data_IF_143108500343
#
_entry.id   IF_143108500343
#
_cell.length_a   1.000
_cell.length_b   1.000
_cell.length_c   1.000
_cell.angle_alpha   90.00
_cell.angle_beta   90.00
_cell.angle_gamma   90.00
#
_symmetry.space_group_name_H-M   'P 1'
#
loop_
_entity.id
_entity.type
_entity.pdbx_description
1 polymer ?
#
# COMPACT_ATOMS: atom_id res chain seq x y z
N UNK A 1 -21.88 11.56 23.05
CA UNK A 1 -22.21 10.55 22.03
C UNK A 1 -21.75 10.82 20.77
N UNK A 2 -20.79 9.65 20.19
CA UNK A 2 -20.90 9.23 18.97
C UNK A 2 -22.02 8.84 18.85
N UNK A 3 -22.85 9.41 17.69
CA UNK A 3 -23.42 9.30 16.64
C UNK A 3 -23.16 8.32 15.50
N UNK A 4 -23.69 7.38 15.36
CA UNK A 4 -23.69 5.77 14.52
C UNK A 4 -22.62 6.37 13.30
N UNK A 5 -21.93 6.21 12.77
CA UNK A 5 -20.98 6.40 11.63
C UNK A 5 -21.77 5.73 10.39
N UNK A 6 -22.41 6.84 9.65
CA UNK A 6 -23.00 6.18 8.53
C UNK A 6 -22.42 6.41 6.94
N UNK A 7 -22.63 5.78 6.32
CA UNK A 7 -22.26 5.72 4.94
C UNK A 7 -23.18 6.00 3.37
N UNK A 8 -22.73 6.98 3.22
CA UNK A 8 -23.29 7.84 1.55
C UNK A 8 -22.57 7.25 0.53
N UNK A 9 -23.80 6.68 -0.27
CA UNK A 9 -23.05 6.34 -1.58
C UNK A 9 -23.19 7.37 -2.47
N UNK A 10 -22.10 7.56 -2.85
CA UNK A 10 -21.76 8.60 -4.00
C UNK A 10 -20.70 8.29 -5.14
N UNK A 11 -21.18 7.61 -6.02
CA UNK A 11 -20.39 7.47 -7.05
C UNK A 11 -19.83 8.55 -7.80
N UNK A 12 -18.26 8.72 -8.33
CA UNK A 12 -17.76 9.22 -9.13
C UNK A 12 -18.64 9.71 -10.15
N UNK A 13 -18.90 11.07 -10.21
CA UNK A 13 -19.92 11.49 -11.60
C UNK A 13 -18.70 12.55 -12.26
N UNK A 14 -17.80 13.46 -12.08
CA UNK A 14 -16.76 13.91 -12.88
C UNK A 14 -15.99 13.34 -13.45
N UNK A 15 -15.66 13.75 -15.33
CA UNK A 15 -14.67 12.83 -15.74
C UNK A 15 -13.10 12.82 -14.81
N UNK A 16 -12.52 13.98 -14.06
CA UNK A 16 -11.43 13.66 -13.36
C UNK A 16 -11.60 12.98 -12.10
N UNK A 17 -12.77 12.75 -11.23
CA UNK A 17 -12.88 11.63 -10.37
C UNK A 17 -13.45 10.00 -10.96
N UNK A 18 -13.88 10.31 -12.07
CA UNK A 18 -13.57 8.61 -13.08
C UNK A 18 -12.39 8.14 -12.77
N UNK A 19 -11.27 9.14 -13.48
CA UNK A 19 -10.22 8.94 -13.74
C UNK A 19 -9.69 8.72 -12.48
N UNK A 20 -9.48 9.70 -11.25
CA UNK A 20 -9.09 8.98 -9.69
C UNK A 20 -9.37 7.79 -10.09
N UNK A 21 -11.01 7.65 -9.40
CA UNK A 21 -11.20 6.44 -9.29
C UNK A 21 -10.52 5.15 -10.00
N UNK A 22 -10.68 4.96 -11.22
CA UNK A 22 -9.55 4.33 -11.96
C UNK A 22 -8.24 4.23 -11.75
N UNK A 23 -7.31 5.48 -11.22
CA UNK A 23 -6.02 5.51 -10.74
C UNK A 23 -6.14 4.41 -9.24
N UNK A 24 -6.71 4.77 -8.32
CA UNK A 24 -6.65 4.43 -7.41
C UNK A 24 -7.10 3.13 -7.63
N UNK A 25 -7.89 2.50 -8.22
CA UNK A 25 -8.08 0.93 -8.17
C UNK A 25 -7.08 0.12 -8.61
N UNK A 26 -6.20 0.82 -9.60
CA UNK A 26 -5.12 -0.05 -10.36
C UNK A 26 -3.57 0.26 -9.19
N UNK A 27 -3.84 1.56 -8.45
CA UNK A 27 -2.89 1.03 -7.41
C UNK A 27 -3.16 -0.11 -6.31
N UNK A 28 -4.16 -0.26 -5.84
CA UNK A 28 -4.64 -1.50 -5.30
C UNK A 28 -4.25 -2.77 -6.07
N UNK A 29 -4.25 -2.73 -7.35
CA UNK A 29 -4.20 -3.62 -8.50
C UNK A 29 -2.78 -3.92 -8.37
N UNK A 30 -1.50 -2.89 -8.30
CA UNK A 30 -0.35 -3.00 -8.43
C UNK A 30 0.46 -3.29 -6.72
N UNK A 31 -0.39 -3.15 -5.54
CA UNK A 31 -0.05 -3.72 -4.68
C UNK A 31 -0.13 -5.19 -4.39
N UNK A 32 -1.57 -5.43 -4.96
CA UNK A 32 -1.70 -7.12 -4.69
C UNK A 32 -0.48 -7.83 -5.94
N UNK A 33 -0.37 -7.24 -6.91
CA UNK A 33 0.57 -7.76 -8.11
C UNK A 33 2.23 -8.10 -7.43
N UNK A 34 2.53 -6.87 -6.44
CA UNK A 34 3.69 -6.77 -5.44
C UNK A 34 3.43 -7.49 -4.91
N UNK A 35 2.51 -8.16 -3.90
CA UNK A 35 2.38 -9.36 -2.99
C UNK A 35 2.05 -10.40 -3.43
N UNK A 36 1.83 -11.07 -4.70
CA UNK A 36 2.06 -11.83 -5.28
C UNK A 36 3.27 -12.01 -5.76
N UNK A 37 3.69 -11.10 -6.26
CA UNK A 37 5.61 -11.11 -7.05
C UNK A 37 6.42 -11.44 -5.45
N UNK A 38 5.63 -11.28 -4.61
CA UNK A 38 7.04 -11.06 -3.34
C UNK A 38 6.47 -12.57 -2.82
N UNK A 39 5.27 -13.08 -2.11
CA UNK A 39 5.36 -14.75 -1.81
C UNK A 39 5.27 -16.06 -2.97
N UNK A 40 5.85 -15.68 -4.14
CA UNK A 40 6.19 -16.45 -5.71
C UNK A 40 7.89 -16.43 -4.97
N UNK A 41 8.03 -15.32 -5.05
CA UNK A 41 10.06 -14.97 -4.70
C UNK A 41 10.44 -15.89 -4.11
N UNK A 42 9.47 -15.37 -2.57
CA UNK A 42 9.68 -16.40 -1.10
C UNK A 42 9.90 -17.94 -1.12
N UNK A 43 8.71 -18.08 -1.73
CA UNK A 43 8.71 -20.06 -2.60
C UNK A 43 10.06 -19.99 -3.18
N UNK A 44 10.74 -19.48 -4.57
CA UNK A 44 11.37 -20.11 -5.06
C UNK A 44 12.52 -19.58 -4.90
N UNK A 45 12.98 -18.63 -4.05
CA UNK A 45 14.85 -17.85 -4.00
C UNK A 45 14.67 -17.96 -2.47
N UNK A 46 14.67 -18.71 -1.56
CA UNK A 46 15.20 -18.27 -0.14
C UNK A 46 16.47 -17.95 0.68
N UNK A 47 17.47 -17.43 -0.70
CA UNK A 47 18.29 -16.83 -0.40
C UNK A 47 17.89 -15.18 -0.23
N UNK A 48 16.72 -14.28 -0.33
CA UNK A 48 16.11 -13.81 0.05
C UNK A 48 16.05 -13.78 1.55
N UNK A 49 17.12 -12.65 2.36
CA UNK A 49 17.20 -12.53 3.93
C UNK A 49 15.65 -12.59 4.39
N UNK A 50 14.74 -13.32 4.71
CA UNK A 50 13.42 -13.77 4.79
C UNK A 50 13.50 -12.53 6.33
N UNK A 51 13.96 -12.76 7.16
CA UNK A 51 13.82 -11.29 8.12
C UNK A 51 14.11 -9.89 7.98
N UNK A 52 14.76 -9.48 6.78
CA UNK A 52 15.52 -8.07 6.66
C UNK A 52 14.90 -7.79 5.22
N UNK A 53 14.59 -8.39 4.69
CA UNK A 53 13.91 -7.98 3.16
C UNK A 53 12.36 -8.01 2.89
N UNK A 54 12.29 -9.38 3.71
CA UNK A 54 10.75 -10.01 2.49
C UNK A 54 10.24 -9.91 3.23
N UNK A 55 9.71 -9.45 5.00
CA UNK A 55 8.77 -9.50 6.33
C UNK A 55 8.73 -7.87 5.76
N UNK A 56 9.33 -6.67 5.82
CA UNK A 56 9.17 -5.12 5.42
C UNK A 56 8.28 -5.58 4.04
N UNK A 57 8.97 -5.96 2.63
CA UNK A 57 8.51 -5.97 1.59
C UNK A 57 6.69 -6.57 1.92
N UNK A 58 6.67 -7.70 2.60
CA UNK A 58 5.33 -8.24 2.65
C UNK A 58 4.57 -7.05 3.55
N UNK A 59 4.67 -6.89 4.44
CA UNK A 59 4.25 -5.83 5.64
C UNK A 59 3.84 -4.10 5.13
N UNK A 60 4.79 -4.05 4.15
CA UNK A 60 4.70 -2.89 3.08
C UNK A 60 3.38 -3.24 2.24
N UNK A 61 3.81 -4.01 1.52
CA UNK A 61 2.39 -4.38 0.11
C UNK A 61 1.27 -4.49 1.03
N UNK A 62 0.85 -5.06 1.84
CA UNK A 62 -0.82 -5.07 2.98
C UNK A 62 -0.77 -4.38 3.29
N UNK A 63 -0.22 -2.93 3.91
CA UNK A 63 -0.51 -1.40 4.15
C UNK A 63 -0.84 -0.67 2.95
N UNK A 64 0.15 -1.03 2.16
CA UNK A 64 -0.17 -0.52 0.63
C UNK A 64 -1.65 -0.79 -0.14
N UNK A 65 -2.10 -2.38 -0.15
CA UNK A 65 -3.56 -2.57 -0.18
C UNK A 65 -4.34 -2.13 0.41
N UNK A 66 -4.03 -2.10 1.88
CA UNK A 66 -5.45 -1.43 2.69
C UNK A 66 -5.66 0.03 2.35
N UNK A 67 -4.35 0.57 2.87
CA UNK A 67 -4.27 2.22 2.49
C UNK A 67 -5.41 2.59 0.60
N UNK A 68 -4.67 1.90 -0.15
CA UNK A 68 -5.37 2.39 -1.46
C UNK A 68 -6.77 1.53 -1.86
N UNK A 69 -6.94 0.64 -0.85
CA UNK A 69 -8.61 0.05 -0.86
C UNK A 69 -9.05 1.29 -0.09
N UNK A 70 -8.70 2.16 1.11
CA UNK A 70 -9.21 2.95 1.94
C UNK A 70 -9.60 4.29 1.00
N UNK A 71 -8.40 4.05 -0.13
CA UNK A 71 -8.71 5.42 -0.99
C UNK A 71 -9.78 5.35 -2.18
N UNK A 72 -9.90 3.92 -2.60
CA UNK A 72 -10.79 3.58 -3.42
C UNK A 72 -11.94 3.50 -3.04
N UNK A 73 -12.36 3.36 -1.81
CA UNK A 73 -13.77 3.19 -0.97
C UNK A 73 -14.17 4.69 -1.28
N UNK A 74 -13.46 5.56 -0.54
CA UNK A 74 -13.24 7.17 -0.29
C UNK A 74 -14.12 7.88 -1.49
N UNK A 75 -13.76 7.22 -2.63
CA UNK A 75 -14.32 7.98 -3.83
C UNK A 75 -15.95 7.65 -4.36
N UNK A 76 -15.91 6.45 -3.55
CA UNK A 76 -17.53 6.22 -3.75
C UNK A 76 -18.23 6.19 -2.61
N UNK A 77 -17.91 6.23 -1.06
CA UNK A 77 -18.73 6.33 -0.13
C UNK A 77 -17.77 7.44 0.55
N UNK A 78 -19.35 8.18 0.95
CA UNK A 78 -19.08 9.87 1.99
C UNK A 78 -19.21 9.01 3.38
N UNK A 79 -18.87 9.60 4.25
CA UNK A 79 -19.07 9.53 6.08
C UNK A 79 -19.36 10.58 6.84
N UNK A 80 -20.43 10.57 7.29
CA UNK A 80 -21.59 11.23 8.25
C UNK A 80 -21.05 10.58 9.40
N UNK A 81 -20.93 11.39 10.33
CA UNK A 81 -20.39 12.55 10.44
C UNK A 81 -19.03 12.75 9.98
N UNK A 82 -18.74 13.73 9.17
CA UNK A 82 -17.31 13.74 8.36
C UNK A 82 -16.28 14.37 9.49
N UNK A 83 -16.23 14.32 11.01
CA UNK A 83 -15.61 14.17 12.00
C UNK A 83 -14.66 13.19 12.01
N UNK A 84 -15.30 11.35 11.69
CA UNK A 84 -14.73 10.51 11.44
C UNK A 84 -13.84 10.32 9.98
N UNK A 85 -14.30 10.56 9.34
CA UNK A 85 -13.43 10.71 7.87
C UNK A 85 -11.90 11.70 8.10
N UNK A 86 -12.37 13.21 9.01
CA UNK A 86 -11.20 14.13 8.96
C UNK A 86 -10.59 13.21 10.11
N UNK A 87 -10.71 13.20 11.34
CA UNK A 87 -10.11 12.28 12.48
C UNK A 87 -9.31 10.83 12.89
N UNK A 88 -10.06 10.03 11.82
CA UNK A 88 -9.79 8.91 12.08
C UNK A 88 -9.64 7.90 11.12
N UNK A 89 -10.55 8.67 9.78
CA UNK A 89 -9.98 7.65 8.18
C UNK A 89 -9.00 8.08 7.49
N UNK A 90 -8.79 9.61 7.27
CA UNK A 90 -8.29 10.17 6.74
C UNK A 90 -6.32 10.05 6.83
N UNK A 91 -6.24 10.33 8.51
CA UNK A 91 -5.44 10.25 9.24
C UNK A 91 -4.41 8.79 9.13
N UNK A 92 -5.62 7.66 9.77
CA UNK A 92 -5.13 5.95 9.27
C UNK A 92 -4.81 5.72 7.94
N UNK A 93 -4.99 5.84 6.83
CA UNK A 93 -4.88 5.69 5.49
C UNK A 93 -3.22 6.45 5.42
N UNK A 94 -3.41 7.86 5.47
CA UNK A 94 -1.85 8.55 5.12
C UNK A 94 -0.89 7.67 5.85
N UNK A 95 -1.05 7.08 7.15
CA UNK A 95 -0.15 6.55 8.02
C UNK A 95 0.28 4.96 7.38
N UNK A 96 -0.55 4.49 6.61
CA UNK A 96 -0.84 2.97 6.58
C UNK A 96 0.25 3.81 5.01
N UNK A 97 0.02 4.66 4.15
CA UNK A 97 0.52 5.01 3.47
C UNK A 97 1.74 4.98 3.82
N UNK A 98 2.52 6.24 4.47
CA UNK A 98 4.00 6.48 4.72
C UNK A 98 4.36 5.14 5.66
N UNK A 99 3.77 4.46 6.56
CA UNK A 99 4.87 3.39 6.63
C UNK A 99 5.00 2.22 5.58
N UNK A 100 3.97 2.05 4.84
CA UNK A 100 4.32 1.13 3.62
C UNK A 100 4.91 1.74 2.67
N UNK A 101 5.50 3.01 2.15
CA UNK A 101 6.57 3.41 1.18
C UNK A 101 7.70 3.57 2.20
N UNK A 102 7.86 3.78 3.46
CA UNK A 102 8.84 3.61 4.11
C UNK A 102 9.40 2.54 4.39
N UNK A 103 8.49 1.41 4.40
CA UNK A 103 8.77 0.04 4.51
C UNK A 103 9.58 -0.45 2.97
N UNK A 104 9.29 -0.08 1.75
CA UNK A 104 9.19 -0.10 0.82
C UNK A 104 10.23 0.47 0.20
N UNK A 105 10.82 1.50 0.67
CA UNK A 105 12.15 1.98 -0.08
C UNK A 105 13.48 1.32 0.81
N UNK A 106 13.53 1.04 2.11
CA UNK A 106 14.35 0.44 3.37
C UNK A 106 14.31 -1.52 2.24
N UNK A 107 13.42 -1.55 2.34
CA UNK A 107 13.47 -3.01 0.95
C UNK A 107 13.97 -2.83 -0.04
N UNK A 108 13.32 -1.74 -1.28
CA UNK A 108 14.77 -1.71 -1.95
C UNK A 108 16.04 -1.63 -1.84
N UNK A 109 16.31 -0.78 -0.84
CA UNK A 109 17.29 -0.69 -0.76
C UNK A 109 18.42 -1.77 0.19
N UNK A 110 18.03 -2.49 0.65
CA UNK A 110 18.45 -4.11 0.74
C UNK A 110 18.75 -5.09 0.05
N UNK A 111 17.88 -4.92 -1.12
CA UNK A 111 17.68 -5.99 -2.48
C UNK A 111 18.65 -5.21 -2.90
N UNK A 112 18.91 -3.63 -3.48
CA UNK A 112 20.10 -2.98 -4.32
C UNK A 112 21.46 -3.88 -3.46
N UNK A 113 21.57 -3.77 -2.17
CA UNK A 113 22.43 -4.06 -1.78
C UNK A 113 22.43 -5.65 -2.32
N UNK A 114 21.86 -6.38 -1.52
CA UNK A 114 21.88 -8.01 -2.23
C UNK A 114 22.38 -8.01 -3.74
N UNK A 115 21.97 -7.11 -4.52
CA UNK A 115 21.93 -7.54 -5.89
C UNK A 115 23.49 -6.99 -6.37
N UNK A 116 23.88 -6.09 -5.59
CA UNK A 116 25.37 -5.82 -5.90
C UNK A 116 26.35 -6.84 -5.38
N UNK A 117 26.31 -7.81 -3.98
CA UNK A 117 26.95 -8.56 -3.62
C UNK A 117 26.60 -9.81 -4.45
N UNK A 118 25.59 -9.83 -5.09
CA UNK A 118 25.53 -11.22 -6.38
C UNK A 118 26.42 -10.87 -7.55
N UNK A 119 26.38 -9.57 -8.08
CA UNK A 119 27.51 -8.89 -8.88
C UNK A 119 28.54 -9.12 -9.19
N UNK A 120 28.96 -9.41 -7.66
CA UNK A 120 30.60 -9.19 -7.22
C UNK A 120 31.53 -7.40 -7.17
N UNK A 121 30.31 -6.74 -6.96
CA UNK A 121 31.05 -5.31 -7.04
C UNK A 121 30.99 -4.90 -5.74
N UNK A 122 31.48 -6.12 -4.51
CA UNK A 122 31.66 -6.03 -3.44
C UNK A 122 33.18 -6.24 -3.06
N UNK A 123 34.03 -6.09 -4.42
CA UNK A 123 35.16 -6.25 -4.28
C UNK A 123 36.41 -4.79 -4.49
N UNK A 124 35.66 -4.14 -3.11
CA UNK A 124 36.84 -3.53 -2.42
C UNK A 124 36.91 -2.73 -0.87
#
# INVERSE_FOLDING_TARGET
MMQGVTFEFHPPSGILEIVKAFLDLFTVFAFMLLLVVIIYAARRYPMIERKRTFYPLLVSSVFGIISSAMDAFDEWFWFTPGEFYDYIWKPTRLWLFLISIFLLVIAFGQFYDFSRRLFGEESR
#
